data_IF_104823941184
#
_entry.id   IF_104823941184
#
_cell.length_a   1.000
_cell.length_b   1.000
_cell.length_c   1.000
_cell.angle_alpha   90.00
_cell.angle_beta   90.00
_cell.angle_gamma   90.00
#
_symmetry.space_group_name_H-M   'P 1'
#
loop_
_entity.id
_entity.type
_entity.pdbx_description
1 polymer ?
#
# COMPACT_ATOMS: atom_id res chain seq x y z
N UNK A 1 30.68 22.20 -44.37
CA UNK A 1 29.20 21.73 -44.20
C UNK A 1 28.92 22.08 -42.90
N UNK A 2 28.33 23.08 -43.23
CA UNK A 2 28.22 24.01 -41.76
C UNK A 2 26.90 23.70 -40.93
N UNK A 3 27.17 23.93 -39.45
CA UNK A 3 26.38 23.66 -38.87
C UNK A 3 24.89 24.61 -38.32
N UNK A 4 24.04 23.96 -37.88
CA UNK A 4 23.00 24.82 -37.72
C UNK A 4 22.72 26.39 -37.11
N UNK A 5 22.27 26.95 -37.79
CA UNK A 5 22.31 28.61 -37.31
C UNK A 5 21.03 28.97 -36.16
N UNK A 6 21.16 30.45 -35.90
CA UNK A 6 19.99 30.68 -34.53
C UNK A 6 19.77 29.44 -33.48
N UNK A 7 20.85 28.86 -32.58
CA UNK A 7 20.24 27.70 -31.88
C UNK A 7 19.54 29.18 -30.58
N UNK A 8 18.39 28.60 -30.26
CA UNK A 8 17.99 29.09 -29.40
C UNK A 8 16.94 28.63 -28.07
N UNK A 9 16.91 29.04 -26.93
CA UNK A 9 15.82 28.51 -25.76
C UNK A 9 14.80 29.42 -25.45
N UNK A 10 13.57 29.24 -26.07
CA UNK A 10 12.27 29.74 -25.52
C UNK A 10 11.50 28.74 -24.17
N UNK A 11 11.39 30.08 -23.14
CA UNK A 11 10.76 29.30 -21.69
C UNK A 11 9.52 29.91 -22.31
N UNK A 12 8.23 28.99 -22.36
CA UNK A 12 6.99 28.95 -22.73
C UNK A 12 6.15 29.55 -21.22
N UNK A 13 7.14 29.71 -19.97
CA UNK A 13 6.09 29.64 -18.91
C UNK A 13 5.79 28.46 -17.98
N UNK A 14 6.47 27.04 -18.66
CA UNK A 14 5.64 25.89 -18.28
C UNK A 14 6.39 24.77 -17.52
N UNK A 15 7.52 25.83 -16.26
CA UNK A 15 7.98 25.58 -14.99
C UNK A 15 8.91 24.35 -15.48
N UNK A 16 9.72 24.43 -16.62
CA UNK A 16 10.99 23.38 -17.59
C UNK A 16 10.96 22.71 -18.40
N UNK A 17 9.45 22.89 -19.14
CA UNK A 17 9.28 22.54 -20.58
C UNK A 17 9.91 23.58 -21.69
N UNK A 18 11.08 23.46 -21.94
CA UNK A 18 11.69 24.41 -22.72
C UNK A 18 11.83 23.89 -24.06
N UNK A 19 11.46 24.90 -25.06
CA UNK A 19 11.26 24.85 -26.88
C UNK A 19 12.77 25.15 -26.82
N UNK A 20 13.54 24.29 -27.68
CA UNK A 20 14.81 24.46 -28.70
C UNK A 20 14.34 24.82 -29.59
N UNK A 21 14.69 25.93 -30.58
CA UNK A 21 15.08 25.75 -31.91
C UNK A 21 16.26 26.30 -32.20
N UNK A 22 16.19 26.06 -33.91
CA UNK A 22 17.36 26.52 -34.97
C UNK A 22 16.97 26.57 -36.14
N UNK A 23 17.73 27.08 -36.93
CA UNK A 23 17.79 27.09 -38.36
C UNK A 23 18.58 25.99 -39.18
N UNK A 24 18.36 26.06 -40.58
CA UNK A 24 18.83 25.37 -41.52
C UNK A 24 19.95 26.58 -41.63
N UNK A 25 21.37 25.48 -42.40
CA UNK A 25 22.50 26.76 -42.63
C UNK A 25 22.38 26.84 -43.82
N UNK A 26 22.53 28.21 -44.15
CA UNK A 26 22.10 29.23 -45.00
C UNK A 26 22.87 28.19 -46.80
N UNK A 27 23.94 27.88 -46.20
CA UNK A 27 24.68 26.93 -47.45
C UNK A 27 23.99 25.76 -48.03
N UNK A 28 23.07 25.27 -47.41
CA UNK A 28 22.12 24.11 -47.54
C UNK A 28 21.12 24.01 -47.52
N UNK A 29 20.41 25.13 -48.22
CA UNK A 29 18.52 25.44 -48.35
C UNK A 29 18.40 25.03 -49.23
N UNK A 30 19.14 24.78 -50.51
CA UNK A 30 18.68 24.83 -51.90
C UNK A 30 19.54 23.02 -52.51
N UNK A 31 19.98 22.28 -51.43
CA UNK A 31 20.58 21.15 -51.74
C UNK A 31 19.12 19.96 -51.86
N UNK A 32 18.73 19.89 -52.93
CA UNK A 32 17.84 18.63 -53.28
C UNK A 32 18.33 17.38 -53.59
N UNK A 33 19.66 17.08 -54.25
CA UNK A 33 20.11 16.18 -54.13
C UNK A 33 20.14 15.20 -52.56
N UNK A 34 20.14 15.62 -51.27
CA UNK A 34 20.44 15.31 -50.55
C UNK A 34 19.48 15.58 -49.35
N UNK A 35 19.24 14.29 -48.33
CA UNK A 35 18.34 14.69 -47.65
C UNK A 35 19.26 14.82 -46.11
N UNK A 36 18.48 16.45 -45.79
CA UNK A 36 19.36 16.94 -44.12
C UNK A 36 18.62 16.53 -42.80
N UNK A 37 19.32 16.07 -41.82
CA UNK A 37 18.88 15.99 -40.80
C UNK A 37 19.11 16.94 -39.85
N UNK A 38 19.28 16.64 -38.10
CA UNK A 38 19.79 17.69 -37.16
C UNK A 38 19.93 16.36 -36.04
N UNK A 39 21.22 16.27 -36.00
CA UNK A 39 21.36 15.38 -34.65
C UNK A 39 21.66 16.55 -33.31
N UNK A 40 20.77 16.60 -32.51
CA UNK A 40 20.62 17.26 -31.33
C UNK A 40 20.91 16.26 -30.28
N UNK A 41 21.63 17.09 -29.00
CA UNK A 41 21.85 16.12 -28.32
C UNK A 41 21.65 17.68 -27.07
N UNK A 42 20.75 16.83 -26.32
CA UNK A 42 20.54 17.71 -24.55
C UNK A 42 21.17 16.96 -23.37
N UNK A 43 21.14 17.80 -22.25
CA UNK A 43 21.96 16.91 -21.16
C UNK A 43 20.73 17.18 -20.46
N UNK A 44 20.00 15.72 -20.16
CA UNK A 44 18.84 15.98 -19.26
C UNK A 44 19.10 15.25 -17.60
N UNK A 45 19.14 16.64 -17.05
CA UNK A 45 19.62 16.79 -15.61
C UNK A 45 19.04 15.55 -14.73
N UNK A 46 17.53 15.09 -15.10
CA UNK A 46 17.12 14.06 -14.39
C UNK A 46 17.75 12.64 -14.08
N UNK A 47 18.21 12.50 -15.23
CA UNK A 47 18.73 11.12 -15.31
C UNK A 47 20.85 11.12 -15.76
N UNK A 48 20.94 12.52 -15.55
CA UNK A 48 22.56 12.98 -15.54
C UNK A 48 23.33 12.07 -16.68
N UNK A 49 22.48 12.05 -17.93
CA UNK A 49 22.84 12.00 -19.08
C UNK A 49 22.63 12.52 -20.05
N UNK A 50 23.10 12.50 -21.43
CA UNK A 50 23.52 13.48 -22.67
C UNK A 50 21.78 12.36 -23.74
N UNK A 51 20.82 13.31 -23.69
CA UNK A 51 20.09 12.36 -24.84
C UNK A 51 20.23 13.03 -26.00
N UNK A 52 19.92 12.09 -27.24
CA UNK A 52 20.00 11.75 -28.60
C UNK A 52 19.27 11.69 -29.41
N UNK A 53 18.80 13.26 -30.36
CA UNK A 53 17.38 13.02 -31.01
C UNK A 53 18.06 13.33 -32.44
N UNK A 54 17.60 11.89 -33.56
CA UNK A 54 17.46 12.44 -34.90
C UNK A 54 16.51 12.99 -35.87
N UNK A 55 15.95 14.15 -36.49
CA UNK A 55 14.79 14.64 -36.61
C UNK A 55 15.33 15.71 -37.91
N UNK A 56 14.01 15.85 -38.69
CA UNK A 56 14.43 17.04 -39.87
C UNK A 56 13.53 18.65 -39.58
N UNK A 57 12.85 18.25 -37.92
CA UNK A 57 12.18 19.23 -37.67
C UNK A 57 13.20 20.60 -37.21
N UNK A 58 13.20 21.44 -37.06
CA UNK A 58 13.65 23.04 -36.59
C UNK A 58 13.38 23.15 -35.34
N UNK A 59 12.97 22.22 -34.10
CA UNK A 59 12.79 22.68 -33.28
C UNK A 59 12.34 21.07 -32.03
N UNK A 60 12.72 21.28 -31.54
CA UNK A 60 12.31 20.36 -29.93
C UNK A 60 12.21 20.48 -28.46
N UNK A 61 10.99 20.04 -27.88
CA UNK A 61 10.52 20.17 -26.97
C UNK A 61 11.36 19.00 -25.71
N UNK A 62 11.71 19.47 -24.39
CA UNK A 62 12.41 18.96 -23.51
C UNK A 62 11.90 19.77 -22.34
N UNK A 63 11.88 18.48 -21.72
CA UNK A 63 12.22 18.75 -20.14
C UNK A 63 13.16 18.62 -18.86
N UNK A 64 13.73 19.96 -18.76
CA UNK A 64 14.82 20.57 -17.82
C UNK A 64 14.67 20.82 -16.52
N UNK A 65 15.75 20.66 -15.59
CA UNK A 65 15.49 21.22 -14.48
C UNK A 65 15.86 22.58 -14.04
N UNK A 66 15.15 23.51 -14.21
CA UNK A 66 15.44 24.89 -14.42
C UNK A 66 16.54 25.28 -13.05
N UNK A 67 16.56 24.90 -12.40
CA UNK A 67 17.53 25.30 -11.11
C UNK A 67 19.17 24.58 -11.66
N UNK A 68 19.63 23.93 -12.84
CA UNK A 68 20.41 23.82 -13.08
C UNK A 68 20.99 24.05 -14.21
N UNK A 69 22.11 24.00 -14.68
CA UNK A 69 22.42 24.70 -16.38
C UNK A 69 21.93 23.56 -17.33
N UNK A 70 21.31 24.71 -18.15
CA UNK A 70 20.62 23.99 -19.48
C UNK A 70 21.37 23.55 -20.39
N UNK A 71 22.02 22.44 -21.02
CA UNK A 71 22.91 22.20 -22.17
C UNK A 71 22.62 21.80 -23.55
N UNK A 72 22.64 22.20 -24.35
CA UNK A 72 22.25 21.72 -25.82
C UNK A 72 23.92 22.21 -26.78
N UNK A 73 23.47 21.04 -27.56
CA UNK A 73 24.16 20.87 -28.86
C UNK A 73 23.77 20.23 -29.85
N UNK A 74 23.94 21.31 -31.14
CA UNK A 74 23.40 20.42 -31.81
C UNK A 74 24.24 20.63 -33.40
N UNK A 75 24.35 19.41 -34.13
CA UNK A 75 24.95 19.34 -35.24
C UNK A 75 23.94 19.09 -36.86
N UNK A 76 24.42 19.11 -37.81
CA UNK A 76 23.87 18.84 -39.34
C UNK A 76 24.01 17.66 -39.69
N UNK A 77 23.62 16.87 -40.11
CA UNK A 77 23.82 15.77 -40.92
C UNK A 77 23.37 15.40 -42.25
N UNK A 78 24.41 14.82 -43.40
CA UNK A 78 23.87 15.25 -44.79
C UNK A 78 23.93 13.50 -45.32
N UNK A 79 22.94 12.96 -45.73
CA UNK A 79 23.59 12.12 -47.10
C UNK A 79 22.89 12.05 -47.89
N UNK A 80 23.41 11.41 -49.27
CA UNK A 80 22.61 11.18 -50.72
C UNK A 80 23.13 11.31 -51.47
N UNK A 81 23.08 11.47 -52.69
CA UNK A 81 23.90 11.79 -54.19
C UNK A 81 24.86 12.80 -53.84
N UNK A 82 24.67 13.55 -53.31
CA UNK A 82 25.46 14.93 -53.14
C UNK A 82 26.92 14.54 -52.15
N UNK A 83 26.62 12.83 -51.25
CA UNK A 83 27.81 12.33 -50.56
C UNK A 83 28.06 11.37 -51.08
N UNK A 84 27.71 10.94 -51.55
CA UNK A 84 28.00 9.45 -52.45
C UNK A 84 27.64 8.48 -51.64
N UNK A 85 26.26 8.64 -51.13
CA UNK A 85 25.55 8.21 -49.83
C UNK A 85 26.48 7.93 -48.52
N UNK A 86 27.51 8.28 -48.35
CA UNK A 86 28.17 8.59 -46.79
C UNK A 86 27.53 10.10 -46.20
N UNK A 87 27.25 9.49 -44.92
CA UNK A 87 26.78 10.30 -43.75
C UNK A 87 28.11 11.18 -43.32
N UNK A 88 27.74 12.32 -43.94
CA UNK A 88 29.01 14.14 -43.30
C UNK A 88 27.90 14.19 -42.58
N UNK A 89 28.61 14.69 -41.02
CA UNK A 89 27.68 15.67 -39.97
C UNK A 89 28.75 17.36 -39.88
N UNK A 90 28.41 17.51 -39.31
CA UNK A 90 28.53 19.35 -39.01
C UNK A 90 29.72 19.17 -37.60
N UNK A 91 30.42 20.03 -37.23
CA UNK A 91 30.51 20.60 -36.62
C UNK A 91 29.52 20.71 -35.25
N UNK A 92 29.49 20.91 -33.93
CA UNK A 92 28.47 21.03 -32.65
C UNK A 92 28.23 22.55 -33.02
N UNK A 93 27.21 22.94 -33.25
CA UNK A 93 26.56 24.45 -32.53
C UNK A 93 26.54 24.07 -30.97
N UNK A 94 26.74 24.58 -30.11
CA UNK A 94 26.38 24.72 -28.33
C UNK A 94 25.47 25.76 -27.78
N UNK A 95 24.36 25.66 -27.03
CA UNK A 95 23.90 26.47 -26.26
C UNK A 95 24.01 26.32 -24.55
N UNK A 96 24.30 27.00 -24.11
CA UNK A 96 24.09 26.79 -22.44
C UNK A 96 23.83 27.86 -21.81
N UNK A 97 22.48 27.74 -21.51
CA UNK A 97 21.56 28.76 -20.60
C UNK A 97 21.68 28.48 -18.89
N UNK A 98 22.70 29.41 -18.50
CA UNK A 98 22.72 29.18 -16.64
C UNK A 98 21.43 29.06 -16.08
N UNK A 99 21.50 28.47 -15.29
CA UNK A 99 20.25 28.91 -14.43
C UNK A 99 19.73 30.18 -13.32
N UNK A 100 18.75 30.59 -13.54
CA UNK A 100 18.24 31.86 -12.80
C UNK A 100 18.34 31.80 -11.45
N UNK A 101 18.97 31.95 -11.09
CA UNK A 101 19.41 31.61 -9.49
C UNK A 101 19.20 32.76 -8.69
N UNK A 102 18.32 33.41 -8.43
CA UNK A 102 17.72 34.55 -7.81
C UNK A 102 18.06 33.99 -6.16
N UNK A 103 18.48 34.57 -5.48
CA UNK A 103 18.38 34.66 -3.70
C UNK A 103 19.62 33.70 -3.59
N UNK A 104 19.61 33.99 -1.73
CA UNK A 104 20.54 33.04 -0.87
C UNK A 104 20.09 31.49 -1.64
N UNK A 105 21.12 30.84 -1.44
CA UNK A 105 21.24 28.80 -1.13
C UNK A 105 20.40 28.41 -0.67
N UNK A 106 20.71 29.17 1.00
CA UNK A 106 19.59 28.82 1.83
C UNK A 106 18.09 28.88 2.04
N UNK A 107 17.83 29.63 1.15
CA UNK A 107 16.54 30.51 1.16
C UNK A 107 15.81 29.26 -0.05
N UNK A 108 16.14 28.04 -0.74
CA UNK A 108 15.20 27.27 -1.14
C UNK A 108 14.61 26.63 -0.22
N UNK A 109 13.17 26.35 -0.47
CA UNK A 109 12.71 25.06 0.20
C UNK A 109 13.22 23.65 0.38
N UNK A 110 12.73 23.09 1.53
CA UNK A 110 13.33 21.88 2.18
C UNK A 110 12.47 21.17 2.14
N UNK A 111 12.51 19.45 2.48
CA UNK A 111 12.10 18.30 2.52
C UNK A 111 10.17 18.69 1.41
N UNK A 112 10.84 18.96 0.23
CA UNK A 112 9.61 18.87 -0.68
C UNK A 112 9.26 17.31 -1.16
N UNK A 113 7.82 17.22 -0.67
CA UNK A 113 7.15 15.96 -1.07
C UNK A 113 5.84 16.03 -0.66
N UNK A 114 5.36 14.80 -2.40
CA UNK A 114 4.22 14.63 -2.60
C UNK A 114 3.52 13.63 -2.31
N UNK A 115 1.98 13.12 -1.93
CA UNK A 115 1.71 11.77 -1.98
C UNK A 115 -0.08 12.33 -2.59
N UNK A 116 -0.35 11.71 -3.87
CA UNK A 116 -1.44 11.57 -4.20
C UNK A 116 -2.13 10.56 -3.75
N UNK A 117 -3.50 10.59 -2.76
CA UNK A 117 -3.83 9.81 -1.90
C UNK A 117 -5.03 9.25 -2.70
N UNK A 118 -4.75 7.75 -3.18
CA UNK A 118 -6.66 7.27 -3.17
C UNK A 118 -7.01 7.81 -4.92
N UNK A 119 -5.76 8.02 -5.79
CA UNK A 119 -5.75 8.86 -6.98
C UNK A 119 -7.08 9.72 -7.52
N UNK A 120 -7.24 10.50 -5.70
CA UNK A 120 -8.83 11.83 -5.83
C UNK A 120 -8.12 13.12 -5.29
N UNK A 121 -7.21 13.30 -4.61
CA UNK A 121 -6.44 14.27 -4.04
C UNK A 121 -5.21 14.29 -4.22
N UNK A 122 -3.95 15.52 -4.29
CA UNK A 122 -2.44 15.13 -3.99
C UNK A 122 -2.25 16.25 -2.97
N UNK A 123 -1.47 16.07 -2.24
CA UNK A 123 -1.04 17.18 -1.04
C UNK A 123 0.39 16.97 -1.28
N UNK A 124 0.93 17.91 -1.85
CA UNK A 124 2.57 18.54 -1.47
C UNK A 124 3.15 19.59 -0.64
N UNK A 125 3.75 18.92 0.07
CA UNK A 125 4.30 19.69 1.32
C UNK A 125 5.89 20.24 1.34
N UNK A 126 6.06 21.27 2.24
CA UNK A 126 7.55 21.73 2.13
C UNK A 126 7.70 22.49 3.29
N UNK A 127 8.86 22.51 4.19
CA UNK A 127 9.37 22.92 5.03
C UNK A 127 10.42 24.28 4.28
N UNK A 128 10.74 25.21 5.22
CA UNK A 128 11.12 26.15 5.12
C UNK A 128 12.63 26.78 4.63
N UNK A 129 12.88 27.42 3.95
CA UNK A 129 14.10 27.20 3.77
C UNK A 129 15.06 28.11 4.92
N UNK A 130 15.79 27.24 5.20
CA UNK A 130 17.50 28.05 6.70
C UNK A 130 17.59 29.45 6.78
N UNK A 131 17.62 29.70 5.32
CA UNK A 131 17.94 31.31 5.49
C UNK A 131 16.53 32.04 5.29
N UNK A 132 15.56 31.80 5.03
CA UNK A 132 14.59 32.48 4.63
C UNK A 132 14.11 33.75 6.23
N UNK A 133 13.62 35.05 5.60
CA UNK A 133 13.14 36.11 6.60
C UNK A 133 12.13 35.75 6.87
N UNK A 134 11.97 35.93 8.56
CA UNK A 134 10.78 35.82 9.08
C UNK A 134 9.29 36.60 8.28
N UNK A 135 8.05 36.38 8.12
CA UNK A 135 7.14 36.91 7.22
C UNK A 135 7.19 36.73 6.04
N UNK A 136 7.93 35.84 5.11
CA UNK A 136 8.04 35.26 3.81
C UNK A 136 6.91 34.60 3.47
N UNK A 137 6.07 34.66 2.14
CA UNK A 137 5.01 33.63 1.86
C UNK A 137 5.22 33.18 0.73
N UNK A 138 5.09 31.93 0.82
CA UNK A 138 5.30 30.84 -0.56
C UNK A 138 3.98 30.59 -1.07
N UNK A 139 4.40 31.00 -2.46
CA UNK A 139 3.60 30.68 -3.40
C UNK A 139 3.96 29.36 -4.59
N UNK A 140 3.20 28.55 -4.74
CA UNK A 140 3.18 27.05 -5.43
C UNK A 140 2.75 27.53 -6.94
N UNK A 141 3.38 27.28 -7.87
CA UNK A 141 2.88 27.32 -9.45
C UNK A 141 2.72 25.89 -9.79
N UNK A 142 1.68 25.62 -10.52
CA UNK A 142 2.18 24.19 -11.72
C UNK A 142 1.63 24.14 -13.01
N UNK A 143 2.22 23.39 -13.69
CA UNK A 143 1.73 22.90 -15.05
C UNK A 143 1.81 21.76 -15.03
N UNK A 144 0.64 21.08 -16.09
CA UNK A 144 0.99 19.80 -16.88
C UNK A 144 0.29 20.14 -18.83
N UNK A 145 0.67 18.66 -19.37
CA UNK A 145 0.31 19.36 -20.64
C UNK A 145 -1.23 19.64 -21.62
N UNK A 146 -1.74 19.15 -20.66
CA UNK A 146 -3.24 19.69 -20.41
C UNK A 146 -3.87 20.82 -20.05
N UNK A 147 -2.68 21.92 -19.29
CA UNK A 147 -3.19 23.13 -19.46
C UNK A 147 -2.15 23.90 -20.52
N UNK A 148 -2.82 25.65 -20.99
CA UNK A 148 -2.49 26.76 -21.63
C UNK A 148 -1.09 27.00 -20.87
N UNK A 149 -1.60 27.35 -19.43
CA UNK A 149 -0.27 28.08 -19.01
C UNK A 149 -0.21 27.81 -17.77
N UNK A 150 0.84 27.83 -16.82
CA UNK A 150 1.05 27.50 -15.40
C UNK A 150 -0.27 28.16 -14.47
N UNK A 151 -0.73 27.73 -13.23
CA UNK A 151 -1.83 28.12 -12.51
C UNK A 151 -1.22 28.00 -10.94
N UNK A 152 -1.91 28.91 -10.35
CA UNK A 152 -1.23 28.73 -8.95
C UNK A 152 -1.70 27.60 -7.78
N UNK A 153 -1.48 27.28 -7.02
CA UNK A 153 -1.75 26.37 -6.55
C UNK A 153 -3.37 26.31 -5.89
N UNK A 154 -4.43 25.34 -5.91
CA UNK A 154 -5.57 25.98 -5.87
C UNK A 154 -6.42 25.82 -4.01
N UNK A 155 -5.08 25.23 -3.42
CA UNK A 155 -5.96 25.05 -2.14
C UNK A 155 -4.56 25.39 -1.05
N UNK A 156 -4.23 25.86 -0.70
CA UNK A 156 -2.90 26.14 -0.14
C UNK A 156 -3.07 25.15 1.54
N UNK A 157 -2.33 24.93 1.83
CA UNK A 157 -2.23 23.65 3.00
C UNK A 157 -1.05 25.04 4.30
N UNK A 158 -1.65 25.32 5.04
CA UNK A 158 -0.93 26.45 6.52
C UNK A 158 -0.44 25.55 7.29
N UNK A 159 0.46 25.83 7.75
CA UNK A 159 1.08 25.66 9.47
C UNK A 159 1.61 26.77 9.75
N UNK A 160 1.21 26.94 11.15
CA UNK A 160 0.92 28.28 11.84
C UNK A 160 1.47 29.53 11.16
N UNK A 161 0.03 29.75 10.68
CA UNK A 161 -0.24 31.31 9.22
C UNK A 161 0.97 30.87 8.21
N UNK A 162 1.66 30.32 7.99
CA UNK A 162 2.46 29.79 6.49
C UNK A 162 2.16 29.07 6.01
N UNK A 163 1.89 29.49 4.42
CA UNK A 163 1.95 28.40 2.87
C UNK A 163 2.64 27.13 3.46
N UNK A 164 2.74 25.97 3.50
CA UNK A 164 3.67 25.09 3.31
C UNK A 164 3.21 23.66 2.69
N UNK A 165 2.01 23.80 2.30
CA UNK A 165 1.63 22.94 1.21
C UNK A 165 0.85 23.03 0.53
N UNK A 166 0.59 22.37 -0.71
CA UNK A 166 -0.93 22.70 -1.72
C UNK A 166 -1.41 21.48 -1.61
N UNK A 167 -2.91 21.49 -1.83
CA UNK A 167 -3.79 20.11 -2.12
C UNK A 167 -4.06 20.32 -3.50
N UNK A 168 -4.34 19.54 -4.29
CA UNK A 168 -4.84 19.41 -5.78
C UNK A 168 -5.95 18.74 -5.99
N UNK A 169 -7.09 19.08 -6.27
CA UNK A 169 -8.64 18.30 -6.66
C UNK A 169 -8.15 17.21 -7.96
N UNK A 170 -8.47 16.19 -8.07
CA UNK A 170 -8.89 15.47 -9.48
C UNK A 170 -8.86 16.04 -10.96
N UNK A 171 -9.06 17.43 -11.01
CA UNK A 171 -9.46 18.16 -12.07
C UNK A 171 -8.07 18.64 -12.16
N UNK A 172 -7.59 18.74 -11.44
CA UNK A 172 -6.09 19.93 -11.30
C UNK A 172 -4.85 18.67 -11.52
N UNK A 173 -4.83 17.31 -12.08
CA UNK A 173 -4.03 16.46 -12.04
C UNK A 173 -4.15 15.95 -13.25
N UNK A 174 -3.07 15.49 -13.88
CA UNK A 174 -2.40 14.69 -14.89
C UNK A 174 -1.71 13.37 -14.41
N UNK A 175 -1.87 12.42 -14.87
CA UNK A 175 -1.43 10.92 -14.38
C UNK A 175 -0.59 10.64 -15.79
N UNK A 176 0.81 9.60 -16.11
CA UNK A 176 1.27 9.54 -17.28
C UNK A 176 1.88 10.68 -17.67
N UNK A 177 2.27 11.78 -17.12
CA UNK A 177 2.95 13.33 -18.21
C UNK A 177 3.29 13.90 -16.99
N UNK A 178 4.19 14.61 -17.47
CA UNK A 178 5.26 15.36 -16.38
C UNK A 178 3.90 16.73 -15.72
N UNK A 179 4.37 16.70 -14.47
CA UNK A 179 4.11 17.81 -13.76
C UNK A 179 4.72 18.36 -12.91
N UNK A 180 4.70 19.02 -13.80
CA UNK A 180 6.21 20.76 -13.13
C UNK A 180 5.09 21.72 -12.41
N UNK A 181 6.28 21.55 -11.08
CA UNK A 181 5.87 22.82 -9.72
C UNK A 181 7.27 23.87 -9.90
N UNK A 182 6.74 24.71 -9.88
CA UNK A 182 7.67 26.47 -9.01
C UNK A 182 7.09 26.25 -8.12
N UNK A 183 7.77 26.54 -6.58
CA UNK A 183 7.84 27.15 -5.57
C UNK A 183 8.18 28.22 -5.48
N UNK A 184 8.16 29.49 -5.64
CA UNK A 184 8.74 30.73 -5.71
C UNK A 184 8.28 30.90 -3.45
N UNK A 185 9.32 32.00 -3.16
CA UNK A 185 8.84 32.47 -1.85
C UNK A 185 9.01 34.31 -2.24
N UNK A 186 8.03 34.85 -1.92
CA UNK A 186 8.12 36.32 -1.72
C UNK A 186 8.23 36.93 -0.41
N UNK A 187 9.51 38.00 0.10
CA UNK A 187 10.18 38.86 0.94
C UNK A 187 10.14 39.88 0.47
N UNK A 188 9.75 40.99 1.42
CA UNK A 188 9.97 42.41 1.18
C UNK A 188 10.97 43.07 1.45
N UNK A 189 11.76 42.37 1.64
CA UNK A 189 13.61 42.73 2.03
C UNK A 189 14.81 41.87 0.54
N UNK A 190 14.30 40.82 0.51
CA UNK A 190 14.71 39.81 -0.13
C UNK A 190 14.81 39.18 -1.39
N UNK A 191 14.89 38.57 -2.31
CA UNK A 191 14.46 38.05 -3.41
C UNK A 191 15.15 36.63 -2.95
N UNK A 192 14.19 35.62 -3.09
CA UNK A 192 14.50 34.10 -2.67
C UNK A 192 14.48 33.59 -3.43
N UNK A 193 15.53 32.42 -3.48
CA UNK A 193 15.53 30.82 -4.25
C UNK A 193 14.38 29.98 -4.76
N UNK A 194 13.55 30.12 -6.26
CA UNK A 194 12.55 29.36 -6.28
C UNK A 194 13.14 28.05 -6.48
N UNK A 195 12.21 26.96 -6.14
CA UNK A 195 12.65 25.39 -6.33
C UNK A 195 11.41 25.00 -7.53
N UNK A 196 12.02 24.27 -8.31
CA UNK A 196 11.62 23.43 -9.51
C UNK A 196 11.57 21.85 -9.12
N UNK A 197 10.30 21.57 -9.24
CA UNK A 197 10.31 19.82 -10.01
C UNK A 197 9.35 19.64 -10.58
N UNK A 198 9.46 18.10 -11.09
CA UNK A 198 8.99 17.66 -12.04
C UNK A 198 8.75 16.37 -11.69
N UNK A 199 7.25 15.87 -11.45
CA UNK A 199 7.29 14.32 -11.34
C UNK A 199 6.19 13.93 -12.34
N UNK A 200 6.29 12.42 -12.10
CA UNK A 200 5.23 11.68 -12.36
C UNK A 200 4.58 11.25 -11.90
N UNK A 201 2.83 11.77 -11.57
CA UNK A 201 2.25 11.68 -10.28
C UNK A 201 1.82 10.04 -9.83
N UNK A 202 1.37 9.61 -10.76
CA UNK A 202 1.32 7.63 -10.84
C UNK A 202 2.68 7.21 -9.43
N UNK A 203 3.46 7.48 -9.63
CA UNK A 203 4.47 6.95 -8.89
C UNK A 203 4.36 7.71 -7.74
N UNK A 204 3.39 8.56 -7.13
CA UNK A 204 3.47 8.95 -5.97
C UNK A 204 1.94 8.47 -5.17
N UNK A 205 1.36 7.61 -5.88
CA UNK A 205 0.01 7.13 -5.27
C UNK A 205 -0.17 6.32 -3.91
N UNK A 206 -0.70 6.77 -2.96
CA UNK A 206 -1.12 6.14 -1.66
C UNK A 206 -2.36 5.73 -1.21
N UNK A 207 -2.29 4.19 -1.61
CA UNK A 207 -3.57 3.49 -1.88
C UNK A 207 -4.23 3.91 -0.71
N UNK A 208 -5.89 3.06 0.09
CA UNK A 208 -6.42 3.11 1.18
C UNK A 208 -5.82 2.56 1.69
N UNK A 209 -5.81 2.04 2.91
CA UNK A 209 -6.16 1.22 3.78
C UNK A 209 -6.90 0.24 3.57
N UNK A 210 -6.85 -1.40 3.90
CA UNK A 210 -7.67 -2.10 3.44
C UNK A 210 -8.60 -2.23 4.45
N UNK A 211 -9.98 -2.15 4.39
CA UNK A 211 -10.95 -1.96 6.09
C UNK A 211 -11.02 -3.54 6.31
N UNK A 212 -11.21 -4.25 5.06
CA UNK A 212 -12.28 -5.58 6.26
C UNK A 212 -11.40 -6.84 4.83
N UNK A 213 -10.43 -7.54 5.63
CA UNK A 213 -9.81 -8.82 5.04
C UNK A 213 -10.82 -10.73 6.13
N UNK A 214 -11.28 -10.95 4.88
CA UNK A 214 -12.06 -11.77 5.06
C UNK A 214 -11.37 -13.48 5.49
N UNK A 215 -12.12 -14.41 6.39
CA UNK A 215 -10.99 -15.32 6.63
C UNK A 215 -12.34 -16.58 6.65
N UNK A 216 -11.82 -17.38 5.53
CA UNK A 216 -13.01 -18.64 5.60
C UNK A 216 -12.14 -19.75 5.78
N UNK A 217 -12.15 -20.60 6.14
CA UNK A 217 -11.93 -21.81 6.64
C UNK A 217 -12.60 -23.19 6.62
N UNK A 218 -12.04 -24.11 5.70
CA UNK A 218 -12.03 -25.27 4.97
C UNK A 218 -12.14 -26.37 6.03
N UNK A 219 -13.26 -27.34 5.63
CA UNK A 219 -13.01 -28.34 6.62
C UNK A 219 -11.83 -29.27 6.46
N UNK A 220 -10.62 -29.10 5.71
CA UNK A 220 -9.68 -29.97 5.65
C UNK A 220 -8.37 -29.00 6.55
N UNK A 221 -9.20 -28.30 7.54
CA UNK A 221 -8.45 -27.15 8.65
C UNK A 221 -7.46 -26.34 7.51
N UNK A 222 -7.58 -25.90 6.59
CA UNK A 222 -7.47 -24.72 5.76
C UNK A 222 -7.56 -23.41 5.45
N UNK A 223 -7.37 -22.78 5.78
CA UNK A 223 -7.90 -21.06 5.88
C UNK A 223 -7.58 -20.47 4.10
N UNK A 224 -8.39 -19.95 3.59
CA UNK A 224 -8.36 -18.92 2.97
C UNK A 224 -8.22 -17.65 3.33
N UNK A 225 -7.93 -16.78 3.16
CA UNK A 225 -7.74 -15.14 3.37
C UNK A 225 -8.14 -14.36 1.94
N UNK A 226 -8.96 -13.55 1.99
CA UNK A 226 -9.32 -12.80 1.25
C UNK A 226 -9.97 -11.71 1.60
N UNK A 227 -9.48 -9.77 0.40
CA UNK A 227 -9.95 -8.79 1.09
C UNK A 227 -10.41 -7.78 0.25
N UNK A 228 -11.13 -6.81 0.42
CA UNK A 228 -12.01 -6.23 -0.62
C UNK A 228 -11.50 -4.67 -0.45
N UNK A 229 -11.22 -4.14 -1.94
CA UNK A 229 -10.64 -3.03 -2.26
C UNK A 229 -11.86 -1.72 -1.49
N UNK A 230 -11.13 -0.89 -1.18
CA UNK A 230 -11.94 0.31 -0.39
C UNK A 230 -12.96 0.87 -1.26
N UNK A 231 -11.86 1.47 -2.41
CA UNK A 231 -12.97 1.83 -3.98
C UNK A 231 -12.48 1.12 -4.98
N UNK A 232 -12.75 1.35 -6.33
CA UNK A 232 -12.68 0.88 -7.43
C UNK A 232 -11.80 2.13 -8.68
N UNK A 233 -11.60 2.87 -7.22
CA UNK A 233 -10.33 4.26 -8.57
C UNK A 233 -9.31 3.71 -8.80
N UNK A 234 -8.83 2.80 -8.20
CA UNK A 234 -7.37 2.10 -8.76
C UNK A 234 -7.35 0.45 -9.01
N UNK A 235 -7.41 0.05 -10.22
CA UNK A 235 -8.00 -0.97 -10.74
C UNK A 235 -7.06 -2.38 -10.21
N UNK A 236 -7.60 -3.32 -9.96
CA UNK A 236 -7.25 -4.62 -8.80
C UNK A 236 -5.94 -5.30 -9.29
N UNK A 237 -5.66 -4.67 -10.73
CA UNK A 237 -4.34 -4.93 -11.70
C UNK A 237 -3.27 -4.23 -11.45
N UNK A 238 -3.84 -2.83 -11.05
CA UNK A 238 -2.63 -2.18 -10.22
C UNK A 238 -2.00 -1.93 -9.59
N UNK A 239 -2.63 -2.61 -8.37
CA UNK A 239 -2.15 -3.18 -7.29
C UNK A 239 -1.30 -4.50 -6.86
N UNK A 240 -0.46 -4.58 -6.02
CA UNK A 240 0.23 -5.41 -5.10
C UNK A 240 -0.34 -5.43 -3.63
N UNK A 241 0.06 -6.64 -2.76
CA UNK A 241 -0.76 -6.76 -2.06
C UNK A 241 0.83 -7.51 -1.22
N UNK A 242 0.81 -7.22 0.45
CA UNK A 242 1.55 -7.65 1.33
C UNK A 242 0.69 -8.08 2.30
N UNK A 243 0.71 -9.19 2.04
CA UNK A 243 -0.03 -9.87 4.13
C UNK A 243 1.06 -10.30 4.93
N UNK A 244 0.67 -9.76 6.02
CA UNK A 244 1.38 -10.62 7.11
C UNK A 244 0.90 -11.40 7.80
N UNK A 245 1.12 -12.19 7.99
CA UNK A 245 0.84 -13.51 8.86
C UNK A 245 1.29 -13.25 10.46
N UNK A 246 0.52 -13.67 11.34
CA UNK A 246 0.96 -13.93 12.92
C UNK A 246 0.42 -15.37 13.33
N UNK A 247 1.07 -16.44 13.52
CA UNK A 247 0.84 -17.58 14.05
C UNK A 247 0.82 -17.61 16.01
N UNK A 248 0.25 -18.22 16.34
CA UNK A 248 0.28 -18.62 17.96
C UNK A 248 0.13 -20.16 18.24
N UNK A 249 1.25 -20.47 18.77
CA UNK A 249 1.20 -21.95 18.85
C UNK A 249 1.59 -22.07 20.53
N UNK A 250 0.73 -23.37 20.46
CA UNK A 250 1.27 -23.87 22.48
C UNK A 250 2.61 -23.67 22.60
N UNK A 251 2.84 -22.08 23.69
CA UNK A 251 3.98 -22.67 24.08
C UNK A 251 5.44 -21.99 23.28
N UNK A 252 5.19 -21.29 22.45
CA UNK A 252 5.94 -20.88 21.48
C UNK A 252 5.79 -19.64 21.34
N UNK A 253 7.04 -18.25 20.87
CA UNK A 253 7.35 -17.27 20.38
C UNK A 253 6.38 -17.45 19.00
N UNK A 254 5.63 -15.89 18.33
CA UNK A 254 4.70 -16.24 17.85
C UNK A 254 5.20 -15.73 15.99
N UNK A 255 5.29 -16.62 15.24
CA UNK A 255 6.13 -16.61 13.99
C UNK A 255 5.19 -14.99 13.44
N UNK A 256 6.11 -14.85 12.90
CA UNK A 256 5.55 -13.96 11.85
C UNK A 256 5.44 -14.05 10.08
N UNK A 257 4.94 -14.12 9.31
CA UNK A 257 5.26 -14.51 7.88
C UNK A 257 5.11 -13.05 6.92
N UNK A 258 5.58 -13.04 5.90
CA UNK A 258 5.53 -11.94 4.70
C UNK A 258 5.29 -12.45 3.57
N UNK A 259 4.09 -12.47 2.91
CA UNK A 259 3.61 -12.73 1.18
C UNK A 259 3.62 -11.20 1.15
N UNK A 260 4.22 -11.50 -0.39
CA UNK A 260 3.97 -10.32 -1.50
C UNK A 260 2.94 -11.22 -2.39
N UNK A 261 1.72 -10.91 -2.62
CA UNK A 261 1.01 -11.18 -3.89
C UNK A 261 0.15 -10.03 -5.11
N UNK A 262 -0.15 -10.35 -5.93
CA UNK A 262 -0.97 -9.73 -7.22
C UNK A 262 -2.34 -10.07 -6.92
N UNK A 263 -2.70 -10.82 -6.28
CA UNK A 263 -3.70 -11.69 -6.08
C UNK A 263 -4.80 -11.27 -5.00
N UNK A 264 -6.04 -10.80 -4.87
CA UNK A 264 -6.79 -10.60 -3.95
C UNK A 264 -7.36 -11.56 -3.08
N UNK A 265 -6.43 -12.76 -3.01
CA UNK A 265 -6.69 -13.80 -2.27
C UNK A 265 -5.56 -14.48 -1.88
N UNK A 266 -5.18 -15.09 -0.61
CA UNK A 266 -4.21 -16.25 -0.49
C UNK A 266 -4.90 -17.37 0.03
N UNK A 267 -4.60 -18.52 -1.08
CA UNK A 267 -5.21 -19.50 -0.66
C UNK A 267 -4.58 -20.23 0.14
N UNK A 268 -4.44 -21.70 0.93
CA UNK A 268 -4.18 -22.93 1.72
C UNK A 268 -3.25 -22.52 2.57
N UNK A 269 -3.35 -21.81 3.41
CA UNK A 269 -2.57 -21.49 4.34
C UNK A 269 -3.78 -23.08 5.82
N UNK A 270 -2.41 -23.88 5.85
CA UNK A 270 -2.34 -24.84 7.14
C UNK A 270 -2.59 -24.28 8.30
N UNK A 271 -3.72 -24.67 8.92
CA UNK A 271 -3.59 -24.80 10.18
C UNK A 271 -3.02 -25.59 11.44
N UNK A 272 -2.24 -26.36 10.52
CA UNK A 272 -1.64 -27.43 11.37
C UNK A 272 -0.57 -26.93 11.97
N UNK A 273 -0.42 -27.32 13.87
CA UNK A 273 -0.01 -26.44 14.92
C UNK A 273 -0.06 -25.38 15.67
N UNK A 274 -0.80 -24.79 14.48
CA UNK A 274 -1.18 -22.94 15.20
C UNK A 274 -2.74 -22.67 15.88
N UNK A 275 -2.99 -22.88 17.05
CA UNK A 275 -4.42 -22.14 18.03
C UNK A 275 -5.08 -20.92 17.31
N UNK A 276 -3.88 -20.22 17.08
CA UNK A 276 -4.60 -19.00 16.08
C UNK A 276 -3.82 -18.43 14.99
N UNK A 277 -4.38 -17.99 14.08
CA UNK A 277 -3.78 -17.10 13.09
C UNK A 277 -4.62 -15.85 12.93
N UNK A 278 -3.75 -14.68 12.64
CA UNK A 278 -4.14 -13.25 12.27
C UNK A 278 -3.34 -12.66 11.08
N UNK A 279 -4.26 -12.22 10.75
CA UNK A 279 -3.56 -11.21 9.06
C UNK A 279 -3.77 -10.25 9.03
N UNK A 280 -3.23 -9.21 8.34
CA UNK A 280 -3.12 -8.01 7.93
C UNK A 280 -2.58 -7.40 6.85
N UNK A 281 -3.73 -7.15 6.04
CA UNK A 281 -2.94 -6.91 4.54
C UNK A 281 -2.41 -5.08 4.46
N UNK A 282 -1.75 -4.88 3.17
CA UNK A 282 -1.24 -3.16 2.87
C UNK A 282 -1.67 -3.55 0.95
N UNK A 283 -1.38 -2.48 0.43
CA UNK A 283 -1.46 -2.40 -0.81
C UNK A 283 -0.67 -1.29 -1.57
N UNK A 284 0.11 -1.26 -2.64
CA UNK A 284 0.93 -0.15 -3.48
C UNK A 284 0.14 -0.70 -4.67
N UNK A 285 0.79 0.61 -5.42
CA UNK A 285 0.61 0.42 -6.77
C UNK A 285 1.84 -0.40 -7.44
N UNK A 286 1.14 -1.63 -8.41
CA UNK A 286 2.17 -2.57 -8.57
C UNK A 286 2.84 -1.89 -9.77
N UNK A 287 4.21 -2.23 -10.46
CA UNK A 287 4.89 -2.20 -11.18
C UNK A 287 4.75 -1.97 -12.52
N UNK A 288 3.56 -2.45 -13.12
CA UNK A 288 3.29 -2.01 -14.11
C UNK A 288 2.59 -0.99 -14.06
N UNK A 289 2.21 -0.34 -13.43
CA UNK A 289 1.10 0.84 -13.43
C UNK A 289 1.87 2.38 -12.75
N UNK A 290 2.87 1.94 -12.36
CA UNK A 290 3.94 3.39 -11.89
C UNK A 290 5.45 2.74 -11.39
N UNK A 291 6.23 3.09 -11.84
CA UNK A 291 7.36 2.82 -11.29
C UNK A 291 8.09 2.49 -9.66
N UNK A 292 7.39 3.35 -9.73
CA UNK A 292 7.35 3.46 -7.58
C UNK A 292 5.85 3.92 -7.14
N UNK A 293 5.86 3.34 -5.76
CA UNK A 293 4.14 3.10 -5.16
C UNK A 293 4.68 3.51 -3.49
N UNK A 294 3.32 4.34 -3.25
CA UNK A 294 3.28 4.19 -1.45
C UNK A 294 2.97 2.61 -0.71
N UNK A 295 2.96 2.65 -0.04
CA UNK A 295 2.30 1.93 0.73
C UNK A 295 1.44 2.45 1.22
N UNK A 296 -0.13 1.74 1.57
CA UNK A 296 -1.09 2.11 2.10
C UNK A 296 -0.87 1.68 3.78
N UNK A 297 -1.64 2.34 4.84
CA UNK A 297 -2.12 2.15 6.13
C UNK A 297 -2.07 0.30 5.85
N UNK A 298 -1.68 -0.08 7.01
CA UNK A 298 -2.00 -1.91 7.55
C UNK A 298 -3.57 -1.65 7.76
N UNK A 299 -3.97 -2.92 7.17
CA UNK A 299 -5.43 -3.11 7.46
C UNK A 299 -5.56 -3.83 9.41
N UNK A 300 -6.36 -3.30 10.06
CA UNK A 300 -6.46 -4.30 10.96
C UNK A 300 -5.70 -5.67 11.30
N UNK A 301 -5.69 -5.82 12.06
CA UNK A 301 -5.35 -7.58 12.09
C UNK A 301 -7.17 -8.49 12.00
N UNK A 302 -7.39 -9.55 11.19
CA UNK A 302 -8.22 -10.41 11.58
C UNK A 302 -7.84 -11.56 12.03
N UNK A 303 -8.60 -12.33 12.92
CA UNK A 303 -7.57 -13.62 13.30
C UNK A 303 -8.96 -14.64 13.16
N UNK A 304 -8.41 -15.93 12.70
CA UNK A 304 -9.11 -17.15 12.85
C UNK A 304 -8.63 -17.94 14.09
N UNK A 305 -8.91 -18.81 15.05
CA UNK A 305 -8.96 -19.56 16.37
C UNK A 305 -9.31 -20.66 15.40
N UNK A 306 -8.29 -21.74 16.06
CA UNK A 306 -8.73 -23.40 15.49
C UNK A 306 -9.84 -23.77 16.31
N UNK A 307 -10.87 -23.53 16.55
CA UNK A 307 -11.69 -24.15 17.77
C UNK A 307 -11.64 -25.49 17.67
N UNK A 308 -11.39 -26.40 17.73
CA UNK A 308 -11.50 -28.06 17.98
C UNK A 308 -12.95 -27.68 18.24
N UNK A 309 -13.81 -28.05 17.81
CA UNK A 309 -15.51 -27.85 17.35
C UNK A 309 -15.69 -28.99 19.17
N UNK A 310 -16.10 -27.73 20.16
CA UNK A 310 -16.42 -27.97 21.74
C UNK A 310 -17.75 -29.13 21.44
N UNK A 311 -18.17 -29.08 20.36
CA UNK A 311 -19.48 -30.07 19.60
C UNK A 311 -18.62 -31.87 19.57
N UNK A 312 -17.55 -32.09 18.78
CA UNK A 312 -17.29 -33.31 18.48
C UNK A 312 -16.97 -33.90 20.08
N UNK A 313 -16.26 -33.04 21.00
CA UNK A 313 -15.91 -33.17 21.96
C UNK A 313 -16.67 -33.62 23.47
N UNK A 314 -18.08 -32.82 22.78
CA UNK A 314 -19.43 -32.41 23.41
C UNK A 314 -19.95 -34.04 23.21
N UNK A 315 -20.05 -34.28 22.09
CA UNK A 315 -20.65 -35.45 21.44
C UNK A 315 -20.37 -36.42 21.49
N UNK A 316 -18.76 -36.57 21.83
CA UNK A 316 -17.68 -37.76 22.31
C UNK A 316 -18.36 -38.27 23.73
N UNK A 317 -18.48 -37.21 24.90
CA UNK A 317 -18.95 -37.39 26.19
C UNK A 317 -19.94 -38.00 26.26
N UNK A 318 -21.18 -37.11 25.35
CA UNK A 318 -22.43 -37.53 25.28
C UNK A 318 -22.93 -39.52 25.00
N UNK A 319 -22.11 -39.95 23.99
CA UNK A 319 -21.95 -41.03 23.62
C UNK A 319 -21.49 -42.00 24.33
N UNK A 320 -20.57 -41.50 25.13
CA UNK A 320 -19.88 -42.28 26.23
C UNK A 320 -20.74 -42.38 27.71
N UNK A 321 -21.48 -41.45 28.13
CA UNK A 321 -22.31 -41.18 28.39
C UNK A 321 -23.70 -42.41 28.12
N UNK A 322 -24.23 -42.54 27.14
CA UNK A 322 -25.22 -43.40 26.76
C UNK A 322 -24.76 -44.24 26.32
N UNK A 323 -23.59 -45.01 26.08
CA UNK A 323 -23.19 -46.28 25.96
C UNK A 323 -22.62 -47.24 27.72
N UNK A 324 -22.22 -46.06 28.45
CA UNK A 324 -22.07 -46.54 29.94
C UNK A 324 -24.02 -47.05 30.58
N UNK A 325 -24.95 -46.01 30.63
CA UNK A 325 -25.97 -46.18 30.60
C UNK A 325 -26.94 -47.42 30.36
N UNK A 326 -26.41 -47.82 28.76
CA UNK A 326 -26.88 -49.07 28.27
C UNK A 326 -26.06 -50.06 29.15
N UNK A 327 -24.84 -50.02 29.15
CA UNK A 327 -23.83 -51.30 30.02
C UNK A 327 -24.79 -51.46 31.26
N UNK A 328 -25.11 -50.18 32.25
CA UNK A 328 -25.21 -50.13 33.38
C UNK A 328 -26.73 -50.92 33.78
N UNK A 329 -27.78 -50.90 32.61
CA UNK A 329 -29.12 -50.86 32.18
C UNK A 329 -28.83 -52.71 32.26
N UNK A 330 -27.80 -53.39 30.97
CA UNK A 330 -27.38 -54.53 30.60
C UNK A 330 -27.44 -55.73 32.17
N UNK A 331 -26.57 -54.73 32.74
CA UNK A 331 -25.99 -55.28 33.87
C UNK A 331 -27.05 -55.13 35.31
N UNK A 332 -27.95 -54.45 35.63
CA UNK A 332 -29.19 -54.65 36.35
C UNK A 332 -29.91 -55.72 36.14
N UNK A 333 -30.55 -55.26 34.40
CA UNK A 333 -30.96 -56.66 33.84
C UNK A 333 -31.24 -57.80 34.00
N UNK A 334 -29.66 -57.84 33.81
CA UNK A 334 -28.40 -59.52 34.07
C UNK A 334 -28.77 -60.12 36.06
N UNK A 335 -28.20 -58.93 36.98
CA UNK A 335 -28.67 -59.09 38.18
C UNK A 335 -30.63 -59.05 38.88
N UNK A 336 -31.30 -58.70 38.29
CA UNK A 336 -33.25 -58.96 37.81
C UNK A 336 -32.77 -60.02 37.37
N UNK A 337 -32.92 -60.71 36.58
CA UNK A 337 -33.08 -62.36 35.98
C UNK A 337 -32.18 -63.04 36.70
N UNK A 338 -31.12 -62.71 37.58
CA UNK A 338 -30.59 -63.65 38.57
C UNK A 338 -31.45 -63.55 39.54
N UNK A 339 -31.91 -62.63 40.19
CA UNK A 339 -32.89 -62.47 41.29
C UNK A 339 -33.95 -63.26 41.24
N UNK A 340 -34.90 -63.14 39.99
CA UNK A 340 -36.06 -63.24 39.72
C UNK A 340 -36.14 -64.68 39.32
N UNK A 341 -34.39 -65.47 39.14
CA UNK A 341 -34.60 -66.76 39.35
C UNK A 341 -34.31 -67.55 40.53
N UNK A 342 -33.85 -67.01 41.40
CA UNK A 342 -34.38 -67.14 43.20
C UNK A 342 -35.13 -66.85 43.85
N UNK A 343 -36.36 -66.64 43.16
CA UNK A 343 -38.20 -66.50 43.37
C UNK A 343 -38.76 -67.71 43.13
N UNK A 344 -38.29 -68.12 41.93
CA UNK A 344 -39.22 -69.85 41.51
C UNK A 344 -38.49 -70.97 42.44
N UNK A 345 -37.95 -71.00 43.65
CA UNK A 345 -38.44 -72.55 44.32
C UNK A 345 -39.04 -71.62 45.44
N UNK A 346 -40.87 -71.98 45.24
CA UNK A 346 -40.86 -72.13 46.58
C UNK A 346 -41.28 -73.58 47.38
N UNK A 347 -41.10 -73.59 48.71
CA UNK A 347 -40.95 -74.95 49.50
C UNK A 347 -42.66 -74.95 50.32
N UNK A 348 -43.45 -75.47 50.19
CA UNK A 348 -44.82 -75.23 50.63
C UNK A 348 -45.16 -75.44 51.68
N UNK A 349 -46.01 -74.71 52.43
CA UNK A 349 -46.74 -74.52 53.69
C UNK A 349 -46.89 -75.72 54.03
N UNK A 350 -46.52 -75.64 55.72
CA UNK A 350 -47.33 -76.61 56.82
C UNK A 350 -47.89 -76.22 58.34
N UNK A 351 -48.86 -75.83 58.49
CA UNK A 351 -49.46 -75.45 59.96
C UNK A 351 -49.77 -75.84 61.22
N UNK A 352 -49.61 -74.60 62.47
CA UNK A 352 -50.55 -75.42 63.69
C UNK A 352 -49.55 -75.29 64.78
N UNK A 353 -49.69 -74.14 65.22
CA UNK A 353 -49.94 -74.25 67.35
C UNK A 353 -49.26 -74.18 68.12
N UNK A 354 -49.31 -73.58 68.95
CA UNK A 354 -48.40 -73.03 70.42
C UNK A 354 -47.02 -72.62 70.48
N UNK A 355 -46.77 -71.44 70.85
CA UNK A 355 -46.91 -71.27 72.79
C UNK A 355 -47.60 -70.03 72.88
N UNK A 356 -48.53 -69.18 73.03
CA UNK A 356 -48.82 -68.08 74.07
C UNK A 356 -47.68 -67.51 75.10
N UNK A 357 -47.52 -66.42 75.51
CA UNK A 357 -46.55 -65.85 76.30
C UNK A 357 -45.36 -65.24 76.04
N UNK A 358 -44.87 -64.59 76.38
CA UNK A 358 -45.27 -63.37 77.62
C UNK A 358 -44.85 -62.16 76.70
N UNK A 359 -45.69 -60.87 76.97
CA UNK A 359 -46.09 -59.30 76.78
C UNK A 359 -45.75 -59.22 77.98
N UNK A 360 -44.53 -58.13 78.67
CA UNK A 360 -44.59 -56.64 79.54
C UNK A 360 -43.26 -56.01 79.67
N UNK A 361 -43.36 -54.92 79.43
CA UNK A 361 -42.16 -54.38 80.14
C UNK A 361 -41.76 -53.26 79.12
N UNK A 362 -42.11 -52.44 78.88
CA UNK A 362 -42.58 -50.58 79.12
C UNK A 362 -40.98 -49.91 78.99
N UNK A 363 -41.82 -49.17 78.06
CA UNK A 363 -41.13 -47.71 77.49
C UNK A 363 -41.18 -47.27 79.09
N UNK A 364 -40.51 -46.35 79.22
CA UNK A 364 -40.28 -44.67 79.42
C UNK A 364 -38.72 -43.78 80.00
N UNK A 365 -38.48 -42.93 79.68
CA UNK A 365 -37.91 -41.96 80.57
C UNK A 365 -36.43 -42.20 80.23
N UNK A 366 -36.22 -41.03 79.30
CA UNK A 366 -35.63 -39.47 79.04
C UNK A 366 -34.88 -38.62 80.32
N UNK A 367 -34.49 -38.23 79.48
CA UNK A 367 -33.34 -36.75 79.58
C UNK A 367 -32.17 -37.05 80.76
N UNK A 368 -31.19 -36.68 80.14
CA UNK A 368 -30.37 -35.60 80.46
C UNK A 368 -29.15 -34.65 79.41
N UNK A 369 -29.48 -33.74 78.64
CA UNK A 369 -28.46 -32.62 78.84
C UNK A 369 -27.14 -32.52 78.38
N UNK A 370 -26.35 -31.98 78.07
CA UNK A 370 -26.50 -30.57 78.01
C UNK A 370 -25.41 -30.03 77.37
N UNK A 371 -25.14 -29.10 76.09
CA UNK A 371 -24.10 -27.86 76.12
C UNK A 371 -22.50 -28.22 75.75
N UNK A 372 -22.21 -27.39 74.93
CA UNK A 372 -21.02 -26.94 74.75
C UNK A 372 -19.85 -27.66 74.40
N UNK A 373 -18.93 -26.60 73.41
CA UNK A 373 -18.69 -25.49 72.58
C UNK A 373 -17.91 -25.51 71.37
N UNK A 374 -17.94 -25.20 70.41
CA UNK A 374 -17.82 -23.68 69.68
C UNK A 374 -16.18 -23.22 70.21
N UNK A 375 -15.81 -23.32 68.94
CA UNK A 375 -15.50 -22.77 68.09
C UNK A 375 -14.37 -22.70 66.80
#
# INVERSE_FOLDING_TARGET
MDPPENIGIDDPGHLGLLYIHWTAPASLTNLTACSMRYHLEYFNTYQSRWTVIRTVRTWYRAQFDLEKEVRVRISTLLKGACTNGTELKSPFTQMVLPPNNTGPVGSRVQGFGCVFYQKEFMECTWETGLEEPTQSQYSLYFWHREMEQAEECPQYIHSNGVRTGCKFTEESLSEFSDFNICINSSSPKVVLRSAFFSLQIQNYVKPAAIETVHLEASPDRRLQVQWDLPNERIPSHCLEYEVEAREEGVGGQPLLQRNVTNEMTLTSLSMDGARRKCFRVRSRMHHYCADRGLWSDWSHWSCHSDTESDAVVGCAVVIGIIISMLILSLFGWALWRKWKAREGEMMPFGPLHKLMEYSKGLSARSHFNKTRENQ
#
